data_IF_789394307224
#
_entry.id   IF_789394307224
#
_cell.length_a   1.000
_cell.length_b   1.000
_cell.length_c   1.000
_cell.angle_alpha   90.00
_cell.angle_beta   90.00
_cell.angle_gamma   90.00
#
_symmetry.space_group_name_H-M   'P 1'
#
loop_
_entity.id
_entity.type
_entity.pdbx_description
1 polymer ?
#
# COMPACT_ATOMS: atom_id res chain seq x y z
N UNK A 1 4.02 -8.87 -6.65
CA UNK A 1 2.23 -8.91 -7.34
C UNK A 1 2.11 -7.71 -6.97
N UNK A 2 1.64 -6.92 -7.54
CA UNK A 2 -0.01 -5.88 -7.56
C UNK A 2 -1.02 -6.23 -7.14
N UNK A 3 -1.51 -5.85 -6.57
CA UNK A 3 -3.34 -5.96 -6.50
C UNK A 3 -4.12 -4.80 -7.02
N UNK A 4 -4.47 -5.06 -8.55
CA UNK A 4 -5.15 -3.82 -8.93
C UNK A 4 -6.51 -3.84 -7.91
N UNK A 5 -6.86 -2.56 -8.09
CA UNK A 5 -7.75 -1.53 -6.76
C UNK A 5 -8.35 -0.94 -7.50
N UNK A 6 -9.41 -0.67 -7.39
CA UNK A 6 -10.55 0.29 -8.18
C UNK A 6 -10.44 1.19 -7.21
N UNK A 7 -10.20 2.63 -7.70
CA UNK A 7 -10.29 4.31 -7.41
C UNK A 7 -11.96 4.80 -8.44
N UNK A 8 -12.32 5.50 -7.58
CA UNK A 8 -13.55 6.41 -8.04
C UNK A 8 -13.45 7.99 -7.35
N UNK A 9 -13.98 9.04 -8.01
CA UNK A 9 -14.28 10.07 -7.71
C UNK A 9 -15.49 10.82 -8.49
N UNK A 10 -16.18 11.12 -7.22
CA UNK A 10 -17.88 11.76 -7.48
C UNK A 10 -18.55 10.93 -8.14
N UNK A 11 -18.53 9.61 -8.32
CA UNK A 11 -19.16 8.64 -8.66
C UNK A 11 -20.07 7.66 -7.77
N UNK A 12 -20.87 7.05 -7.78
CA UNK A 12 -21.55 5.83 -7.12
C UNK A 12 -20.10 4.89 -6.21
N UNK A 13 -20.07 4.36 -5.22
CA UNK A 13 -19.60 2.96 -5.24
C UNK A 13 -19.81 1.98 -5.42
N UNK A 14 -18.72 1.35 -6.78
CA UNK A 14 -19.21 0.18 -7.27
C UNK A 14 -18.88 -1.11 -7.05
N UNK A 15 -18.55 -1.41 -5.56
CA UNK A 15 -18.39 -2.25 -4.72
C UNK A 15 -19.33 -2.91 -4.83
N UNK A 16 -19.95 -4.29 -5.19
CA UNK A 16 -21.17 -5.24 -4.80
C UNK A 16 -21.27 -5.24 -3.19
N UNK A 17 -20.12 -5.48 -2.20
CA UNK A 17 -20.21 -5.94 -1.06
C UNK A 17 -20.48 -4.53 -0.31
N UNK A 18 -20.39 -3.34 -0.64
CA UNK A 18 -21.19 -1.77 -0.41
C UNK A 18 -21.90 -1.95 0.86
N UNK A 19 -21.85 -1.45 1.57
CA UNK A 19 -23.01 -1.63 2.86
C UNK A 19 -24.05 -1.32 2.55
N UNK A 20 -24.51 -0.17 1.64
CA UNK A 20 -25.80 0.75 1.45
C UNK A 20 -26.18 -0.09 0.22
N UNK A 21 -25.43 -1.04 -0.29
CA UNK A 21 -26.39 -2.04 -1.15
C UNK A 21 -26.89 -3.30 -0.93
N UNK A 22 -26.64 -3.99 0.42
CA UNK A 22 -27.00 -4.88 1.52
C UNK A 22 -27.88 -4.47 1.71
N UNK A 23 -29.10 -5.93 2.02
CA UNK A 23 -30.07 -6.19 2.71
C UNK A 23 -29.93 -5.79 4.54
N UNK A 24 -28.87 -6.32 4.92
CA UNK A 24 -28.90 -5.47 6.40
C UNK A 24 -28.66 -4.40 6.59
N UNK A 25 -28.32 -3.22 5.94
CA UNK A 25 -28.32 -2.20 5.58
C UNK A 25 -29.56 -1.50 6.18
N UNK A 26 -30.88 -2.15 5.54
CA UNK A 26 -31.97 -1.63 5.32
C UNK A 26 -32.48 -2.24 6.67
N UNK A 27 -32.56 -3.34 6.72
CA UNK A 27 -32.74 -4.32 8.26
C UNK A 27 -32.26 -3.26 9.68
N UNK A 28 -31.31 -2.73 9.50
CA UNK A 28 -30.76 -1.72 10.61
C UNK A 28 -30.93 -0.26 11.00
N UNK A 29 -30.96 0.18 9.52
CA UNK A 29 -31.90 2.00 9.45
C UNK A 29 -32.99 2.09 9.17
N UNK A 30 -34.04 1.20 8.91
CA UNK A 30 -35.29 1.40 7.82
C UNK A 30 -36.25 -0.36 8.85
N UNK A 31 -36.22 -0.27 9.91
CA UNK A 31 -36.35 -1.68 10.69
C UNK A 31 -38.30 -1.75 10.75
N UNK A 32 -39.09 -0.72 10.55
CA UNK A 32 -40.44 -0.79 9.96
C UNK A 32 -40.41 -0.83 8.08
N UNK A 33 -39.18 -1.17 7.60
CA UNK A 33 -39.48 -0.79 5.89
C UNK A 33 -38.50 -2.40 5.62
N UNK A 34 -39.17 -3.59 6.15
CA UNK A 34 -38.73 -5.38 5.45
C UNK A 34 -38.84 -5.12 4.08
N UNK A 35 -39.72 -4.67 3.73
CA UNK A 35 -40.19 -4.17 1.73
C UNK A 35 -38.48 -3.67 1.17
N UNK A 36 -37.75 -2.78 1.79
CA UNK A 36 -36.33 -2.29 0.90
C UNK A 36 -35.22 -3.30 1.13
N UNK A 37 -35.74 -4.02 2.53
CA UNK A 37 -34.39 -5.59 2.94
C UNK A 37 -34.49 -6.53 1.72
N UNK A 38 -35.92 -6.99 1.62
CA UNK A 38 -36.57 -8.27 0.65
C UNK A 38 -36.23 -7.04 -1.03
N UNK A 39 -36.58 -6.16 -0.91
CA UNK A 39 -35.78 -5.54 -2.56
C UNK A 39 -34.08 -5.74 -2.93
N UNK A 40 -33.62 -5.25 -1.64
CA UNK A 40 -32.21 -4.99 -2.11
C UNK A 40 -31.68 -6.80 -2.09
N UNK A 41 -32.20 -7.60 -1.04
CA UNK A 41 -32.63 -9.22 -1.31
C UNK A 41 -32.50 -9.77 -3.24
N UNK A 42 -33.67 -8.91 -3.19
CA UNK A 42 -34.16 -9.41 -4.79
C UNK A 42 -33.40 -9.15 -6.17
N UNK A 43 -32.97 -7.68 -5.86
CA UNK A 43 -31.50 -7.18 -6.36
C UNK A 43 -29.99 -8.09 -6.53
N UNK A 44 -29.59 -8.35 -5.50
CA UNK A 44 -28.43 -8.91 -5.39
C UNK A 44 -28.46 -10.55 -5.79
N UNK A 45 -29.65 -11.51 -5.45
CA UNK A 45 -29.83 -12.49 -5.89
C UNK A 45 -29.84 -12.76 -7.73
N UNK A 46 -30.97 -11.74 -8.07
CA UNK A 46 -31.29 -11.77 -9.56
C UNK A 46 -30.36 -11.32 -10.26
N UNK A 47 -29.58 -10.01 -10.08
CA UNK A 47 -29.11 -8.68 -11.31
C UNK A 47 -27.52 -9.64 -11.09
N UNK A 48 -26.93 -9.89 -12.17
CA UNK A 48 -25.39 -9.70 -12.46
C UNK A 48 -24.83 -8.77 -11.90
N UNK A 49 -25.25 -7.78 -12.67
CA UNK A 49 -24.83 -5.92 -12.31
C UNK A 49 -24.66 -5.17 -11.00
N UNK A 50 -25.28 -6.30 -10.15
CA UNK A 50 -25.94 -5.77 -8.92
C UNK A 50 -24.53 -6.28 -7.89
N UNK A 51 -24.55 -8.00 -7.84
CA UNK A 51 -23.88 -8.76 -7.01
C UNK A 51 -22.21 -8.84 -7.77
N UNK A 52 -21.73 -8.04 -8.61
CA UNK A 52 -20.63 -7.89 -9.16
C UNK A 52 -20.27 -6.61 -9.61
N UNK A 53 -18.96 -6.41 -10.03
CA UNK A 53 -18.73 -5.08 -10.97
C UNK A 53 -19.63 -4.98 -11.97
N UNK A 54 -20.11 -3.74 -11.90
CA UNK A 54 -20.58 -3.47 -13.27
C UNK A 54 -19.38 -2.66 -14.41
N UNK A 55 -18.53 -2.97 -14.79
CA UNK A 55 -17.95 -2.50 -16.06
C UNK A 55 -18.62 -1.94 -17.08
N UNK A 56 -19.14 -1.93 -17.92
CA UNK A 56 -20.18 -1.59 -19.03
C UNK A 56 -20.68 0.08 -18.04
N UNK A 57 -21.43 -0.19 -17.42
CA UNK A 57 -21.47 1.14 -15.95
C UNK A 57 -20.38 2.05 -16.07
N UNK A 58 -19.02 1.64 -15.50
CA UNK A 58 -18.03 2.14 -15.60
C UNK A 58 -17.36 2.75 -16.61
N UNK A 59 -17.21 1.93 -17.74
CA UNK A 59 -16.83 2.59 -18.76
C UNK A 59 -17.68 3.98 -19.36
N UNK A 60 -19.42 3.32 -19.21
CA UNK A 60 -20.26 4.22 -19.85
C UNK A 60 -19.60 5.68 -19.14
N UNK A 61 -19.90 6.03 -17.70
CA UNK A 61 -19.58 6.88 -16.86
C UNK A 61 -18.40 7.48 -17.25
N UNK A 62 -17.23 7.48 -17.53
CA UNK A 62 -15.82 8.07 -17.74
C UNK A 62 -16.24 8.57 -19.20
N UNK A 63 -16.90 7.79 -20.43
CA UNK A 63 -17.16 8.40 -21.79
C UNK A 63 -17.91 9.31 -21.93
N UNK A 64 -19.22 9.19 -21.21
CA UNK A 64 -20.25 10.43 -20.81
C UNK A 64 -20.00 11.30 -19.67
N UNK A 65 -18.99 11.51 -18.84
CA UNK A 65 -18.26 12.26 -18.68
C UNK A 65 -18.21 13.69 -18.72
N UNK A 66 -19.52 14.68 -18.40
CA UNK A 66 -19.29 16.22 -18.69
C UNK A 66 -18.05 16.88 -18.77
N UNK A 67 -16.99 16.63 -18.49
CA UNK A 67 -15.55 17.10 -18.26
C UNK A 67 -14.48 16.18 -19.08
N UNK A 68 -15.11 16.62 -20.43
CA UNK A 68 -14.16 16.14 -21.55
C UNK A 68 -13.55 15.04 -21.45
N UNK A 69 -13.84 13.71 -21.12
CA UNK A 69 -13.29 12.20 -21.04
C UNK A 69 -12.57 12.02 -19.26
N UNK A 70 -13.22 12.96 -18.69
CA UNK A 70 -12.41 12.59 -17.02
C UNK A 70 -13.13 11.51 -16.54
N UNK A 71 -11.82 10.29 -15.95
CA UNK A 71 -12.23 9.32 -15.43
C UNK A 71 -13.09 9.65 -14.26
N UNK A 72 -14.05 8.90 -13.69
CA UNK A 72 -14.85 8.97 -12.48
C UNK A 72 -14.48 7.46 -11.58
N UNK A 73 -14.35 6.60 -12.40
CA UNK A 73 -13.43 5.28 -12.57
C UNK A 73 -12.43 4.75 -12.98
N UNK A 74 -11.47 4.07 -11.96
CA UNK A 74 -10.38 3.91 -12.48
C UNK A 74 -9.47 2.73 -12.31
N UNK A 75 -8.73 1.96 -12.64
CA UNK A 75 -7.72 0.62 -11.81
C UNK A 75 -6.36 1.01 -11.70
N UNK A 76 -6.36 0.86 -10.47
CA UNK A 76 -4.92 1.14 -9.83
C UNK A 76 -4.28 -0.39 -8.90
N UNK A 77 -3.13 0.28 -8.74
CA UNK A 77 -2.03 -0.97 -8.03
C UNK A 77 -1.66 0.13 -7.22
N UNK A 78 -1.69 -0.52 -5.41
CA UNK A 78 -0.57 -0.30 -4.57
C UNK A 78 0.93 -0.72 -4.54
N UNK A 79 1.60 -0.06 -5.10
CA UNK A 79 3.26 -0.53 -5.43
C UNK A 79 4.45 -0.39 -4.32
N UNK A 80 4.70 -1.35 -3.90
CA UNK A 80 6.20 -1.14 -3.17
C UNK A 80 7.50 -1.88 -3.75
N UNK A 81 8.47 -1.12 -4.84
CA UNK A 81 9.64 -1.52 -4.96
C UNK A 81 10.44 -1.79 -4.32
N UNK A 82 10.82 -2.64 -3.74
CA UNK A 82 12.01 -2.69 -2.94
C UNK A 82 13.27 -3.25 -3.34
N UNK A 83 14.16 -1.98 -3.13
CA UNK A 83 15.73 -2.68 -3.61
C UNK A 83 16.56 -2.91 -2.29
N UNK A 84 17.28 -4.20 -1.95
CA UNK A 84 17.75 -4.70 -1.29
C UNK A 84 19.43 -4.99 -1.56
N UNK A 85 20.73 -4.34 -0.62
CA UNK A 85 21.81 -4.70 -0.69
C UNK A 85 22.17 -5.20 0.65
N UNK A 86 22.64 -6.38 0.89
CA UNK A 86 23.41 -6.99 2.07
C UNK A 86 24.37 -7.97 1.85
N UNK A 87 25.23 -7.32 3.18
CA UNK A 87 26.54 -8.31 3.00
C UNK A 87 26.57 -8.77 4.35
N UNK A 88 26.55 -10.45 4.65
CA UNK A 88 27.43 -10.86 5.63
C UNK A 88 28.70 -11.56 5.70
N UNK A 89 29.43 -11.54 6.59
CA UNK A 89 30.88 -12.24 6.71
C UNK A 89 30.78 -12.42 8.18
N UNK A 90 31.23 -13.64 8.49
CA UNK A 90 31.44 -14.54 9.61
C UNK A 90 32.94 -14.85 9.30
N UNK A 91 33.75 -15.08 10.33
CA UNK A 91 35.53 -15.95 10.41
C UNK A 91 34.80 -16.65 11.81
N UNK A 92 35.51 -17.85 11.83
CA UNK A 92 35.76 -18.39 13.10
C UNK A 92 37.20 -18.33 12.92
N UNK A 93 37.60 -19.05 14.24
CA UNK A 93 38.87 -18.94 14.41
C UNK A 93 39.11 -19.89 16.02
N UNK A 94 39.58 -20.62 15.80
CA UNK A 94 40.25 -21.96 16.80
C UNK A 94 41.75 -21.13 17.47
N UNK A 95 41.48 -20.54 18.28
CA UNK A 95 42.82 -20.32 18.92
C UNK A 95 43.67 -21.60 19.59
N UNK A 96 42.71 -22.41 20.51
CA UNK A 96 43.74 -23.42 21.05
C UNK A 96 42.43 -24.46 21.59
N UNK A 97 42.73 -25.35 22.18
CA UNK A 97 41.80 -26.72 22.26
C UNK A 97 41.00 -26.24 22.89
N UNK A 98 41.05 -24.77 23.64
CA UNK A 98 40.17 -24.32 25.10
C UNK A 98 39.50 -23.01 24.66
N UNK A 99 39.91 -22.42 23.45
CA UNK A 99 39.08 -21.05 23.00
C UNK A 99 38.80 -21.20 21.80
N UNK A 100 37.70 -20.86 21.52
CA UNK A 100 37.05 -20.91 20.36
C UNK A 100 36.21 -18.96 19.91
N UNK A 101 36.73 -18.57 18.33
CA UNK A 101 36.36 -17.21 18.59
C UNK A 101 35.86 -17.02 17.54
N UNK A 102 34.76 -16.63 16.97
CA UNK A 102 33.83 -16.10 16.15
C UNK A 102 33.24 -14.45 16.16
N UNK A 103 33.80 -14.30 14.80
CA UNK A 103 33.42 -12.83 14.40
C UNK A 103 33.00 -12.58 13.50
N UNK A 104 31.31 -11.28 13.52
CA UNK A 104 30.64 -11.35 12.45
C UNK A 104 30.32 -10.01 11.82
N UNK A 105 30.41 -9.78 11.05
CA UNK A 105 29.97 -8.08 10.32
C UNK A 105 28.40 -8.10 9.39
N UNK A 106 27.67 -8.05 10.07
CA UNK A 106 26.45 -7.62 8.54
C UNK A 106 25.54 -6.11 8.36
N UNK A 107 25.75 -5.90 7.24
CA UNK A 107 25.68 -4.77 6.46
C UNK A 107 24.28 -4.79 5.54
N UNK A 108 23.28 -4.17 6.13
CA UNK A 108 22.19 -3.68 4.94
C UNK A 108 21.07 -2.56 4.79
N UNK A 109 21.51 -2.45 3.49
CA UNK A 109 20.68 -1.05 3.00
C UNK A 109 19.36 -1.62 2.05
N UNK A 110 18.42 -0.87 2.55
CA UNK A 110 17.23 -1.16 1.79
C UNK A 110 16.12 0.12 1.36
N UNK A 111 16.15 0.46 0.53
CA UNK A 111 15.41 1.44 -0.82
C UNK A 111 13.84 0.67 -0.92
N UNK A 112 13.15 1.69 0.01
CA UNK A 112 11.66 0.99 -0.33
C UNK A 112 10.78 2.14 -1.30
N UNK A 113 10.41 1.98 -2.35
CA UNK A 113 9.59 2.98 -2.99
C UNK A 113 7.77 2.52 -3.10
N UNK A 114 7.39 3.42 -2.11
CA UNK A 114 6.35 3.16 -1.86
C UNK A 114 5.28 4.15 -2.75
N UNK A 115 4.41 3.83 -3.60
CA UNK A 115 3.39 4.64 -4.82
C UNK A 115 2.00 3.96 -5.11
N UNK A 116 0.99 4.71 -5.41
CA UNK A 116 0.11 4.37 -5.91
C UNK A 116 0.22 4.56 -7.53
N UNK A 117 -0.62 3.44 -7.87
CA UNK A 117 0.13 3.64 -9.46
C UNK A 117 -1.13 3.05 -10.60
N UNK A 118 -1.32 4.19 -11.88
CA UNK A 118 -2.47 4.20 -12.51
C UNK A 118 -2.24 3.09 -13.36
N UNK A 119 -3.45 2.16 -14.11
CA UNK A 119 -3.59 0.91 -14.72
C UNK A 119 -4.00 1.21 -15.11
N UNK A 120 -5.43 1.39 -15.39
CA UNK A 120 -5.91 1.48 -16.48
C UNK A 120 -6.96 2.83 -16.28
N UNK A 121 -7.64 3.59 -17.19
CA UNK A 121 -8.26 4.68 -16.93
C UNK A 121 -10.12 4.04 -17.16
N UNK A 122 -10.01 3.19 -17.50
CA UNK A 122 -11.55 2.67 -17.94
C UNK A 122 -12.57 3.73 -19.03
N UNK A 123 -11.82 3.34 -19.96
CA UNK A 123 -12.31 4.46 -21.41
C UNK A 123 -12.64 5.81 -20.64
N UNK A 124 -12.42 6.46 -20.06
CA UNK A 124 -11.46 7.79 -20.23
C UNK A 124 -10.24 8.27 -20.55
N UNK A 125 -10.17 9.35 -20.82
CA UNK A 125 -8.55 9.84 -20.77
C UNK A 125 -7.51 10.37 -19.96
N UNK A 126 -8.17 11.06 -18.89
CA UNK A 126 -7.80 11.18 -17.66
C UNK A 126 -8.44 11.37 -16.21
N UNK A 127 -7.66 11.24 -15.17
CA UNK A 127 -7.97 11.40 -13.69
C UNK A 127 -7.65 12.35 -13.15
N UNK A 128 -8.47 13.31 -12.29
CA UNK A 128 -7.88 14.49 -11.26
C UNK A 128 -7.26 13.70 -9.97
N UNK A 129 -6.00 13.90 -9.67
CA UNK A 129 -5.34 13.27 -8.41
C UNK A 129 -5.87 14.44 -7.21
N UNK A 130 -6.93 13.93 -6.74
CA UNK A 130 -7.83 14.38 -5.54
C UNK A 130 -8.41 13.96 -4.79
N UNK A 131 -8.64 13.69 -3.56
CA UNK A 131 -9.46 12.82 -2.24
C UNK A 131 -11.21 13.83 -3.00
N UNK A 132 -11.90 13.10 -3.20
CA UNK A 132 -13.43 13.69 -3.69
C UNK A 132 -14.06 13.51 -2.13
N UNK A 133 -13.83 12.81 -1.10
CA UNK A 133 -14.19 13.20 0.13
C UNK A 133 -13.53 14.20 1.07
N UNK A 134 -13.45 15.36 0.65
CA UNK A 134 -12.27 16.11 1.05
C UNK A 134 -12.41 17.67 0.37
N UNK A 135 -12.05 18.82 1.15
CA UNK A 135 -12.26 19.84 0.33
C UNK A 135 -10.64 20.66 0.18
N UNK A 136 -10.71 22.08 -0.60
CA UNK A 136 -9.28 22.72 -0.82
C UNK A 136 -8.22 21.77 -0.45
N UNK A 137 -7.32 22.35 0.25
CA UNK A 137 -6.18 21.94 0.20
C UNK A 137 -5.94 20.28 0.75
N UNK A 138 -6.57 20.00 1.67
CA UNK A 138 -7.01 18.91 2.08
C UNK A 138 -7.08 17.45 1.31
N UNK A 139 -8.01 18.40 0.25
CA UNK A 139 -8.63 17.59 -1.03
C UNK A 139 -6.79 16.92 -2.05
N UNK A 140 -5.97 17.63 -1.61
CA UNK A 140 -4.91 17.49 -2.47
C UNK A 140 -3.82 16.42 -1.61
N UNK A 141 -3.48 15.24 -3.03
CA UNK A 141 -2.43 14.68 -2.66
C UNK A 141 -0.92 14.74 -2.93
N UNK A 142 -0.88 16.16 -3.75
CA UNK A 142 0.44 16.84 -3.77
C UNK A 142 0.03 18.21 -3.76
N UNK A 143 0.39 18.69 -2.60
CA UNK A 143 0.22 20.37 -2.53
C UNK A 143 1.29 21.01 -3.68
N UNK A 144 2.24 20.49 -3.82
CA UNK A 144 3.22 21.17 -5.20
C UNK A 144 2.60 21.25 -6.38
N UNK A 145 1.77 20.67 -6.56
CA UNK A 145 0.87 20.09 -8.08
C UNK A 145 -0.47 20.28 -8.08
N UNK A 146 -1.62 20.79 -7.20
CA UNK A 146 -2.54 20.99 -7.29
C UNK A 146 -3.62 20.50 -8.19
N UNK A 147 -4.29 20.08 -8.36
CA UNK A 147 -5.46 19.48 -9.29
C UNK A 147 -4.89 18.38 -10.20
N UNK A 148 -3.76 18.37 -10.14
CA UNK A 148 -2.72 17.29 -11.17
C UNK A 148 -3.86 16.35 -11.87
N UNK A 149 -3.67 16.76 -12.93
CA UNK A 149 -3.86 15.86 -13.94
C UNK A 149 -3.03 14.45 -14.14
N UNK A 150 -3.59 13.31 -14.32
CA UNK A 150 -2.72 12.26 -14.20
C UNK A 150 -3.51 10.75 -15.66
N UNK A 151 -2.61 10.63 -16.24
CA UNK A 151 -2.99 9.15 -17.09
C UNK A 151 -2.64 8.00 -16.78
N UNK A 152 -2.68 6.89 -17.87
CA UNK A 152 -2.22 5.52 -17.32
C UNK A 152 -0.64 5.67 -17.35
N UNK A 153 -0.58 4.80 -16.16
CA UNK A 153 1.43 4.63 -15.69
C UNK A 153 1.56 5.89 -15.11
N UNK A 154 0.75 6.65 -14.39
CA UNK A 154 1.00 7.79 -13.90
C UNK A 154 1.15 6.96 -12.27
N UNK A 155 2.24 7.88 -11.24
CA UNK A 155 1.96 7.89 -10.02
C UNK A 155 0.76 9.22 -9.59
N UNK A 156 0.68 8.32 -8.45
CA UNK A 156 -0.64 9.17 -8.08
C UNK A 156 -1.04 9.10 -6.65
N UNK A 157 -1.87 9.53 -5.72
CA UNK A 157 -2.62 9.74 -4.34
C UNK A 157 -1.56 9.48 -2.91
N UNK A 158 -0.39 9.24 -3.02
CA UNK A 158 0.80 9.12 -2.73
C UNK A 158 1.85 8.20 -3.34
N UNK A 159 2.86 8.96 -2.78
CA UNK A 159 4.38 9.04 -3.34
C UNK A 159 5.65 9.34 -2.26
N UNK A 160 6.52 8.04 -1.61
CA UNK A 160 7.34 8.67 -1.00
C UNK A 160 8.50 7.21 -0.92
N UNK A 161 9.21 7.37 -0.72
CA UNK A 161 10.74 6.61 -0.07
C UNK A 161 11.04 6.42 0.97
N UNK A 162 11.58 5.19 1.59
CA UNK A 162 11.94 4.49 3.05
C UNK A 162 13.24 4.33 2.79
N UNK A 163 14.30 4.54 3.82
CA UNK A 163 15.20 4.52 3.02
C UNK A 163 15.77 3.33 4.48
N UNK A 164 16.85 2.40 4.55
CA UNK A 164 16.70 1.56 6.09
C UNK A 164 18.22 1.54 5.76
N UNK A 165 18.91 1.61 6.78
CA UNK A 165 20.66 1.13 6.85
C UNK A 165 20.47 0.58 7.71
N UNK A 166 20.84 -0.68 8.52
CA UNK A 166 21.63 -1.56 8.98
C UNK A 166 22.92 -2.01 9.42
N UNK A 167 23.71 -1.69 10.42
CA UNK A 167 25.12 -2.37 10.37
C UNK A 167 24.90 -2.63 11.83
N UNK A 168 25.71 -3.91 11.70
CA UNK A 168 25.75 -4.62 13.23
C UNK A 168 27.04 -5.51 12.96
N UNK A 169 27.28 -5.75 13.56
CA UNK A 169 29.23 -6.72 14.12
C UNK A 169 28.82 -7.37 15.33
N UNK A 170 29.28 -8.88 15.61
CA UNK A 170 29.14 -9.75 16.54
C UNK A 170 30.29 -10.10 16.93
N UNK A 171 30.92 -10.47 18.32
CA UNK A 171 32.01 -11.60 18.42
C UNK A 171 31.19 -12.70 19.44
N UNK A 172 31.31 -14.15 19.12
CA UNK A 172 31.29 -14.77 20.07
C UNK A 172 32.61 -15.35 20.66
N UNK A 173 32.73 -15.32 21.87
CA UNK A 173 34.26 -16.13 22.47
C UNK A 173 33.68 -17.19 23.53
N UNK A 174 34.39 -18.19 23.48
CA UNK A 174 34.07 -19.49 23.81
C UNK A 174 35.32 -20.06 24.88
N UNK A 175 35.46 -20.12 26.15
CA UNK A 175 36.33 -20.73 26.98
C UNK A 175 35.33 -22.17 27.83
N UNK A 176 36.80 -23.79 27.24
CA UNK A 176 36.88 -24.19 28.10
C UNK A 176 37.15 -25.06 28.24
N UNK A 177 37.13 -25.24 29.49
CA UNK A 177 38.57 -26.58 29.87
C UNK A 177 37.62 -27.38 31.14
N UNK A 178 37.59 -28.41 31.45
CA UNK A 178 37.17 -29.83 32.52
C UNK A 178 37.04 -29.44 33.05
N UNK A 179 37.01 -28.00 33.79
CA UNK A 179 36.02 -27.79 34.82
C UNK A 179 35.13 -26.55 35.25
N UNK A 180 34.92 -25.99 33.94
CA UNK A 180 34.14 -25.03 33.40
C UNK A 180 34.09 -24.70 32.24
N UNK A 181 33.27 -24.26 31.82
CA UNK A 181 33.30 -23.05 30.59
C UNK A 181 32.26 -22.07 30.70
N UNK A 182 33.05 -20.89 29.81
CA UNK A 182 32.20 -19.60 29.84
C UNK A 182 31.89 -19.15 28.30
N UNK A 183 30.89 -18.37 28.15
CA UNK A 183 30.58 -18.28 27.20
C UNK A 183 30.75 -16.23 26.87
N UNK A 184 30.58 -15.51 26.11
CA UNK A 184 30.67 -14.60 25.91
C UNK A 184 30.32 -13.93 24.58
N UNK A 185 29.03 -13.28 24.42
CA UNK A 185 28.78 -12.83 22.90
C UNK A 185 28.55 -11.74 22.80
N UNK A 186 29.31 -10.48 22.23
CA UNK A 186 29.09 -9.05 22.44
C UNK A 186 28.42 -8.78 21.07
N UNK A 187 27.47 -7.68 20.87
CA UNK A 187 26.82 -7.28 19.69
C UNK A 187 26.65 -5.60 19.92
N UNK A 188 26.96 -5.06 18.68
CA UNK A 188 26.90 -3.62 18.43
C UNK A 188 25.93 -3.59 17.37
N UNK A 189 24.73 -2.52 17.00
CA UNK A 189 24.19 -2.33 16.11
C UNK A 189 23.32 -1.01 15.61
N UNK A 190 24.08 0.00 14.35
CA UNK A 190 23.77 0.94 14.15
C UNK A 190 21.95 1.10 13.46
N UNK A 191 21.29 1.14 13.07
CA UNK A 191 19.90 1.54 12.45
C UNK A 191 19.56 3.00 12.28
N UNK A 192 19.53 2.83 11.08
CA UNK A 192 19.17 4.63 10.58
C UNK A 192 18.00 4.20 9.77
N UNK A 193 17.01 5.49 10.14
CA UNK A 193 15.35 5.18 8.89
C UNK A 193 15.05 6.38 8.28
N UNK A 194 14.98 6.59 7.17
CA UNK A 194 14.46 7.96 6.73
C UNK A 194 13.27 7.68 5.72
N UNK A 195 12.65 8.54 6.02
CA UNK A 195 10.84 8.61 4.83
C UNK A 195 11.02 9.81 3.89
N UNK A 196 11.72 9.75 2.82
CA UNK A 196 11.37 10.91 2.06
C UNK A 196 10.33 11.18 1.04
N UNK A 197 9.58 11.98 1.51
CA UNK A 197 8.12 12.10 0.75
C UNK A 197 8.23 13.02 -0.90
N UNK A 198 8.37 11.90 -1.60
CA UNK A 198 7.76 13.13 -3.31
C UNK A 198 6.51 13.61 -3.19
N UNK A 199 5.36 13.49 -2.74
CA UNK A 199 4.46 14.04 -2.73
C UNK A 199 3.85 14.56 -1.19
N UNK A 200 3.41 15.83 -1.38
CA UNK A 200 3.01 17.03 -0.29
C UNK A 200 1.45 16.38 -0.10
N UNK A 201 1.20 15.44 0.58
CA UNK A 201 -0.42 15.59 1.03
C UNK A 201 -0.60 16.48 1.64
N UNK A 202 -2.00 17.63 1.70
CA UNK A 202 -2.58 18.46 1.95
C UNK A 202 -3.61 17.91 3.35
N UNK A 203 -2.93 17.14 4.01
CA UNK A 203 -3.86 16.52 5.20
C UNK A 203 -2.40 16.31 6.22
N UNK A 204 -1.40 16.41 5.93
CA UNK A 204 -0.41 16.15 7.05
C UNK A 204 0.90 17.38 6.81
#
# INVERSE_FOLDING_TARGET
>A
MGNSRLNYSGGPNPDPSYYRKLPSYYLRNYSDRADLSDYALSKFTSQSNYNQLDWNFMYQSNMLSNENNRSVYMLYEDRVDDELVQLNSVMNYDLNDNFDFSVGINAKNLVSNNFAYSLDMLGGDYYVDTDSYRSGDQAQNDLNNPDRVIGKNDKFKYNFIVRSLNLSAFSNITYSNNKFSFFLSPKYSYRSLQRDGQFRNGVY
#
